data_IF_483756121779
#
_entry.id   IF_483756121779
#
_cell.length_a   1.000
_cell.length_b   1.000
_cell.length_c   1.000
_cell.angle_alpha   90.00
_cell.angle_beta   90.00
_cell.angle_gamma   90.00
#
_symmetry.space_group_name_H-M   'P 1'
#
loop_
_entity.id
_entity.type
_entity.pdbx_description
1 polymer ?
#
# COMPACT_ATOMS: atom_id res chain seq x y z
N UNK A 1 -21.14 -11.54 -23.99
CA UNK A 1 -22.53 -12.92 -24.16
C UNK A 1 -23.85 -12.72 -23.63
N UNK A 2 -24.28 -11.55 -24.83
CA UNK A 2 -25.53 -11.25 -24.91
C UNK A 2 -26.29 -12.16 -26.05
N UNK A 3 -27.46 -12.98 -24.54
CA UNK A 3 -28.59 -13.45 -25.37
C UNK A 3 -29.56 -13.32 -23.98
N UNK A 4 -31.39 -13.36 -24.61
CA UNK A 4 -31.86 -13.15 -25.40
C UNK A 4 -33.12 -12.24 -25.52
N UNK A 5 -33.36 -11.59 -25.74
CA UNK A 5 -35.53 -11.39 -26.42
C UNK A 5 -36.03 -11.68 -25.13
N UNK A 6 -37.16 -10.58 -25.32
CA UNK A 6 -38.37 -10.63 -25.89
C UNK A 6 -38.88 -9.52 -25.52
N UNK A 7 -38.70 -8.53 -26.27
CA UNK A 7 -40.30 -7.48 -26.54
C UNK A 7 -41.45 -8.48 -26.90
N UNK A 8 -42.62 -7.82 -26.23
CA UNK A 8 -43.82 -7.85 -26.97
C UNK A 8 -44.82 -7.12 -25.94
N UNK A 9 -45.07 -5.88 -26.35
CA UNK A 9 -46.69 -5.35 -25.92
C UNK A 9 -47.41 -6.80 -26.04
N UNK A 10 -48.69 -6.73 -25.56
CA UNK A 10 -50.33 -7.45 -26.48
C UNK A 10 -50.34 -8.81 -25.56
N UNK A 11 -50.26 -8.77 -23.88
CA UNK A 11 -51.29 -9.99 -23.81
C UNK A 11 -51.27 -9.19 -21.82
N UNK A 12 -52.94 -8.93 -22.04
CA UNK A 12 -53.90 -8.34 -21.32
C UNK A 12 -54.12 -7.18 -20.80
N UNK A 13 -54.65 -6.47 -21.90
CA UNK A 13 -55.92 -5.81 -21.37
C UNK A 13 -56.77 -6.73 -20.62
N UNK A 14 -56.76 -5.98 -19.48
CA UNK A 14 -58.04 -6.32 -18.31
C UNK A 14 -58.33 -5.60 -17.40
N UNK A 15 -59.04 -4.69 -17.46
CA UNK A 15 -59.12 -3.72 -16.79
C UNK A 15 -59.53 -4.62 -15.47
N UNK A 16 -58.86 -4.37 -14.39
CA UNK A 16 -59.05 -4.47 -13.13
C UNK A 16 -58.39 -2.91 -12.11
N UNK A 17 -59.62 -3.09 -10.87
CA UNK A 17 -59.38 -1.72 -10.44
C UNK A 17 -58.18 -2.18 -9.49
N UNK A 18 -56.61 -1.51 -9.45
CA UNK A 18 -55.83 -1.85 -9.12
C UNK A 18 -56.29 -1.81 -6.96
N UNK A 19 -56.47 -3.04 -6.49
CA UNK A 19 -56.81 -3.19 -5.45
C UNK A 19 -55.63 -3.52 -4.68
N UNK A 20 -54.74 -2.76 -3.93
CA UNK A 20 -53.54 -2.45 -2.87
C UNK A 20 -54.39 -3.58 -1.72
N UNK A 21 -53.58 -4.81 -1.29
CA UNK A 21 -53.22 -5.35 -0.06
C UNK A 21 -52.85 -4.20 1.28
N UNK A 22 -54.07 -4.35 2.46
CA UNK A 22 -54.27 -3.87 3.23
C UNK A 22 -52.78 -3.14 3.51
N UNK A 23 -52.05 -3.51 3.77
CA UNK A 23 -50.15 -3.10 4.00
C UNK A 23 -49.65 -2.17 2.55
N UNK A 24 -50.46 -1.81 1.65
CA UNK A 24 -49.83 -0.81 1.02
C UNK A 24 -50.56 0.11 0.41
N UNK A 25 -49.19 2.00 0.21
CA UNK A 25 -49.93 2.65 -0.30
C UNK A 25 -50.15 3.28 -1.46
N UNK A 26 -51.10 3.47 -2.08
CA UNK A 26 -51.17 3.70 -3.69
C UNK A 26 -50.17 5.16 -3.61
N UNK A 27 -48.83 4.86 -4.46
CA UNK A 27 -48.52 5.90 -5.04
C UNK A 27 -48.32 6.94 -6.66
N UNK A 28 -48.95 7.74 -6.68
CA UNK A 28 -48.78 8.40 -7.93
C UNK A 28 -47.36 8.54 -8.73
N UNK A 29 -46.81 8.18 -9.63
CA UNK A 29 -45.78 7.87 -9.93
C UNK A 29 -45.17 9.14 -11.25
N UNK A 30 -46.16 9.17 -12.20
CA UNK A 30 -46.10 9.70 -12.93
C UNK A 30 -47.41 9.90 -13.53
N UNK A 31 -47.87 11.14 -14.44
CA UNK A 31 -48.24 11.43 -15.52
C UNK A 31 -48.01 11.68 -16.48
N UNK A 32 -48.80 10.92 -17.57
CA UNK A 32 -48.68 10.62 -19.37
C UNK A 32 -49.67 11.41 -20.07
N UNK A 33 -49.67 12.00 -20.78
CA UNK A 33 -50.37 13.15 -21.53
C UNK A 33 -50.83 14.20 -21.50
N UNK A 34 -51.15 15.04 -22.87
CA UNK A 34 -51.89 15.87 -23.04
C UNK A 34 -53.22 16.45 -22.04
N UNK A 35 -53.53 17.99 -22.09
CA UNK A 35 -54.36 18.31 -21.09
C UNK A 35 -55.70 18.07 -21.56
N UNK A 36 -56.11 16.87 -22.54
CA UNK A 36 -57.71 16.60 -22.76
C UNK A 36 -57.37 15.05 -22.56
N UNK A 37 -56.28 14.30 -22.34
CA UNK A 37 -56.48 12.87 -22.08
C UNK A 37 -55.19 12.89 -21.27
N UNK A 38 -55.27 12.87 -20.37
CA UNK A 38 -54.54 12.45 -18.57
C UNK A 38 -54.69 11.00 -18.34
N UNK A 39 -53.48 9.83 -18.78
CA UNK A 39 -53.46 9.03 -18.25
C UNK A 39 -52.52 9.26 -16.83
N UNK A 40 -53.61 8.15 -15.70
CA UNK A 40 -52.34 8.27 -14.37
C UNK A 40 -51.92 7.08 -13.83
N UNK A 41 -50.70 6.46 -13.98
CA UNK A 41 -50.31 5.65 -13.22
C UNK A 41 -49.64 5.67 -11.92
N UNK A 42 -50.43 4.29 -11.12
CA UNK A 42 -50.17 4.12 -9.44
C UNK A 42 -49.23 2.59 -9.34
N UNK A 43 -48.56 3.18 -8.52
CA UNK A 43 -47.96 1.61 -8.17
C UNK A 43 -48.70 1.30 -6.75
N UNK A 44 -48.22 0.80 -5.99
CA UNK A 44 -48.51 0.09 -4.81
C UNK A 44 -47.03 0.13 -4.32
N UNK A 45 -47.00 0.97 -3.27
CA UNK A 45 -45.42 0.91 -2.18
C UNK A 45 -45.59 0.53 -0.81
N UNK A 46 -44.94 -0.08 -0.71
CA UNK A 46 -45.11 -0.64 0.97
C UNK A 46 -43.73 0.64 1.47
N UNK A 47 -44.72 1.20 2.93
CA UNK A 47 -44.03 2.40 3.63
C UNK A 47 -42.53 2.04 4.12
N UNK A 48 -42.67 1.21 3.47
CA UNK A 48 -40.86 0.37 4.36
C UNK A 48 -39.40 1.60 3.54
N UNK A 49 -40.00 1.69 1.95
CA UNK A 49 -39.31 2.29 1.13
C UNK A 49 -38.56 3.30 1.35
N UNK A 50 -39.05 4.34 2.35
CA UNK A 50 -38.61 5.57 2.75
C UNK A 50 -37.86 5.13 4.19
N UNK A 51 -37.76 4.08 4.53
CA UNK A 51 -36.74 4.21 6.29
C UNK A 51 -34.99 3.71 5.52
N UNK A 52 -35.55 2.76 4.36
CA UNK A 52 -33.91 1.88 3.70
C UNK A 52 -33.37 3.10 2.96
N UNK A 53 -34.06 4.42 2.10
CA UNK A 53 -32.86 5.65 1.72
C UNK A 53 -32.34 6.23 2.89
N UNK A 54 -32.97 6.51 4.28
CA UNK A 54 -31.84 6.65 4.96
C UNK A 54 -30.76 5.93 6.00
N UNK A 55 -31.27 4.61 6.25
CA UNK A 55 -30.50 3.68 6.58
C UNK A 55 -29.39 3.94 5.63
N UNK A 56 -29.30 3.51 4.35
CA UNK A 56 -28.58 3.73 2.84
C UNK A 56 -27.20 4.72 3.07
N UNK A 57 -27.78 5.88 3.44
CA UNK A 57 -27.61 6.90 3.53
C UNK A 57 -26.62 7.13 4.85
N UNK A 58 -27.21 6.30 6.09
CA UNK A 58 -25.85 6.21 7.56
C UNK A 58 -25.08 5.10 7.28
N UNK A 59 -25.41 3.86 6.36
CA UNK A 59 -24.37 2.75 6.32
C UNK A 59 -23.04 3.64 5.47
N UNK A 60 -23.55 4.95 4.26
CA UNK A 60 -22.47 5.17 3.41
C UNK A 60 -21.73 6.66 4.25
N UNK A 61 -22.64 7.23 5.08
CA UNK A 61 -21.51 7.76 6.40
C UNK A 61 -20.61 6.89 6.91
N UNK A 62 -20.75 6.33 7.75
CA UNK A 62 -20.27 5.09 8.20
C UNK A 62 -18.94 4.39 7.65
N UNK A 63 -18.99 4.48 6.52
CA UNK A 63 -17.86 4.04 5.79
C UNK A 63 -16.74 4.78 5.19
N UNK A 64 -17.19 5.87 5.10
CA UNK A 64 -16.52 7.17 5.02
C UNK A 64 -15.43 7.73 6.14
N UNK A 65 -16.47 7.31 7.58
CA UNK A 65 -15.07 7.64 8.89
C UNK A 65 -14.19 6.51 9.10
N UNK A 66 -13.91 5.20 8.26
CA UNK A 66 -12.96 4.24 8.75
C UNK A 66 -11.75 4.57 8.08
N UNK A 67 -11.30 5.64 6.93
CA UNK A 67 -9.72 5.66 6.61
C UNK A 67 -9.02 6.74 7.23
N UNK A 68 -8.92 6.03 8.57
CA UNK A 68 -7.21 6.29 9.13
C UNK A 68 -5.80 5.42 8.84
N UNK A 69 -5.68 5.70 7.62
CA UNK A 69 -4.23 5.24 7.11
C UNK A 69 -3.53 5.97 8.08
N UNK A 70 -2.98 5.45 8.83
CA UNK A 70 -1.58 5.67 9.70
C UNK A 70 -0.66 6.75 8.91
N UNK A 71 -0.01 7.48 8.98
CA UNK A 71 0.25 8.74 8.00
C UNK A 71 1.88 8.32 8.99
N UNK A 72 2.12 7.63 10.13
CA UNK A 72 3.21 7.35 10.96
C UNK A 72 3.93 6.39 10.53
N UNK A 73 5.05 6.48 9.65
CA UNK A 73 6.33 5.19 9.61
C UNK A 73 6.86 4.74 10.48
N UNK A 74 7.01 3.70 10.29
CA UNK A 74 6.47 2.21 11.03
C UNK A 74 8.56 2.14 11.49
N UNK A 75 9.47 2.66 10.75
CA UNK A 75 10.62 2.44 10.52
C UNK A 75 11.15 3.46 12.04
N UNK A 76 12.09 2.24 12.71
CA UNK A 76 12.25 2.84 13.90
C UNK A 76 13.61 3.70 14.47
N UNK A 77 14.84 3.33 13.47
CA UNK A 77 15.89 3.59 13.27
C UNK A 77 16.20 4.95 11.72
N UNK A 78 15.11 6.14 11.97
CA UNK A 78 15.32 7.11 11.29
C UNK A 78 15.84 7.74 12.17
N UNK A 79 17.01 8.73 11.70
CA UNK A 79 17.69 9.96 12.26
C UNK A 79 18.59 10.61 10.91
N UNK A 80 17.48 12.00 11.27
CA UNK A 80 17.93 13.16 10.09
C UNK A 80 19.27 14.01 10.86
N UNK A 81 19.69 13.79 11.91
CA UNK A 81 20.86 14.01 12.53
C UNK A 81 22.09 13.27 12.32
N UNK A 82 22.36 11.88 11.24
CA UNK A 82 23.26 11.15 11.40
C UNK A 82 23.54 12.18 10.49
N UNK A 83 25.45 11.68 10.97
CA UNK A 83 26.44 11.88 9.98
C UNK A 83 26.01 11.73 8.89
N UNK A 84 26.39 12.61 7.54
CA UNK A 84 26.39 12.38 5.88
C UNK A 84 27.01 10.94 5.75
N UNK A 85 27.04 9.80 4.38
CA UNK A 85 28.12 9.04 4.41
C UNK A 85 28.77 9.71 3.81
N UNK A 86 30.12 8.87 3.71
CA UNK A 86 31.32 8.87 3.13
C UNK A 86 31.88 8.11 2.27
N UNK A 87 32.18 8.20 1.06
CA UNK A 87 32.89 7.46 -0.06
C UNK A 87 34.18 7.55 0.53
N UNK A 88 34.60 6.28 0.32
CA UNK A 88 36.43 5.81 -0.29
C UNK A 88 36.64 5.38 -1.33
N UNK A 89 37.84 5.48 -1.48
CA UNK A 89 38.32 5.20 -2.96
C UNK A 89 38.37 4.47 -4.06
N UNK A 90 37.79 3.21 -3.20
CA UNK A 90 37.13 2.07 -3.95
C UNK A 90 35.02 2.36 -4.50
N UNK A 91 34.92 3.69 -4.08
CA UNK A 91 33.54 3.63 -4.08
C UNK A 91 32.79 3.12 -3.63
N UNK A 92 32.94 2.92 -2.32
CA UNK A 92 32.27 1.79 -1.05
C UNK A 92 31.96 3.03 0.40
N UNK A 93 30.70 3.10 0.86
CA UNK A 93 30.79 3.64 1.81
C UNK A 93 31.68 3.42 3.08
N UNK A 94 32.38 4.20 3.30
CA UNK A 94 33.44 4.29 4.75
C UNK A 94 32.30 3.74 6.42
N UNK A 95 32.61 2.89 6.84
CA UNK A 95 31.50 2.43 7.65
C UNK A 95 33.02 1.99 8.83
N UNK A 96 32.38 2.65 10.02
CA UNK A 96 33.25 2.45 11.54
C UNK A 96 32.25 1.85 12.59
N UNK A 97 31.34 1.56 11.97
CA UNK A 97 30.32 1.48 13.22
C UNK A 97 30.09 -0.03 13.21
N UNK A 98 29.69 -0.73 14.45
CA UNK A 98 29.77 -1.81 14.17
C UNK A 98 28.19 -2.28 14.89
N UNK A 99 26.93 -2.71 14.54
CA UNK A 99 25.77 -2.99 15.35
C UNK A 99 25.42 -4.13 16.41
N UNK A 100 25.25 -3.67 17.74
CA UNK A 100 24.97 -4.69 18.56
C UNK A 100 23.44 -5.13 19.08
N UNK A 101 22.63 -4.26 17.81
CA UNK A 101 21.46 -4.71 17.46
C UNK A 101 20.91 -5.29 16.30
N UNK A 102 20.58 -6.67 17.09
CA UNK A 102 20.06 -8.40 16.14
C UNK A 102 19.20 -7.83 14.86
N UNK A 103 18.47 -6.77 15.06
CA UNK A 103 17.50 -6.29 14.19
C UNK A 103 17.72 -5.25 13.16
N UNK A 104 19.28 -4.47 13.44
CA UNK A 104 19.60 -3.73 12.39
C UNK A 104 19.80 -4.17 11.17
N UNK A 105 19.32 -4.21 10.30
CA UNK A 105 19.39 -4.55 8.89
C UNK A 105 18.30 -5.65 8.42
N UNK A 106 17.85 -6.52 9.55
CA UNK A 106 17.50 -7.61 9.51
C UNK A 106 15.92 -7.92 9.68
N UNK A 107 15.57 -6.46 10.06
CA UNK A 107 14.23 -6.34 10.11
C UNK A 107 13.38 -4.90 9.76
N UNK A 108 12.65 -5.21 9.15
CA UNK A 108 11.95 -4.19 8.08
C UNK A 108 11.64 -3.11 9.10
N UNK A 109 11.23 -3.48 9.84
CA UNK A 109 11.46 -1.25 11.37
C UNK A 109 12.90 -1.39 11.40
N UNK A 110 13.80 -1.80 11.39
CA UNK A 110 15.27 -1.42 11.36
C UNK A 110 16.09 -1.49 10.11
N UNK A 111 15.68 -0.85 9.05
CA UNK A 111 16.63 -0.89 7.87
C UNK A 111 17.71 -0.55 8.02
N UNK A 112 18.58 -0.81 7.07
CA UNK A 112 19.86 -0.36 6.76
C UNK A 112 19.47 1.07 5.95
N UNK A 113 19.88 2.20 6.71
CA UNK A 113 19.58 3.89 5.87
C UNK A 113 20.53 4.35 5.22
N UNK A 114 20.35 3.96 4.29
CA UNK A 114 21.81 4.34 3.14
C UNK A 114 21.53 5.85 2.20
N UNK A 115 20.70 6.55 2.76
CA UNK A 115 20.55 7.84 2.12
C UNK A 115 21.94 8.71 2.09
N UNK A 116 22.16 8.69 0.61
CA UNK A 116 23.55 9.85 0.33
C UNK A 116 23.16 10.99 -1.05
N UNK A 117 23.56 12.11 -0.41
CA UNK A 117 22.76 13.50 -1.20
C UNK A 117 21.17 13.41 -1.95
N UNK A 118 21.02 12.62 -2.29
CA UNK A 118 19.76 12.80 -3.93
C UNK A 118 19.46 10.92 -3.55
N UNK A 119 18.09 10.77 -3.73
CA UNK A 119 17.48 9.15 -4.27
C UNK A 119 17.42 8.88 -5.79
N UNK A 120 18.00 9.39 -6.49
CA UNK A 120 18.42 9.32 -7.89
C UNK A 120 18.87 7.97 -8.20
N UNK A 121 20.06 7.64 -7.56
CA UNK A 121 21.27 6.90 -7.56
C UNK A 121 20.81 5.60 -6.82
N UNK A 122 19.29 5.26 -6.76
CA UNK A 122 19.06 4.11 -5.56
C UNK A 122 20.06 3.22 -5.81
N UNK A 123 20.03 2.16 -6.84
CA UNK A 123 21.04 0.74 -7.35
C UNK A 123 21.89 0.83 -6.66
N UNK A 124 23.00 2.31 -7.01
CA UNK A 124 24.59 2.40 -6.90
C UNK A 124 24.77 3.10 -5.59
N UNK A 125 23.88 3.13 -4.47
CA UNK A 125 23.90 3.27 -3.16
C UNK A 125 24.24 1.98 -2.32
N UNK A 126 22.84 0.95 -3.02
CA UNK A 126 22.99 -0.25 -2.68
C UNK A 126 24.26 -1.18 -2.43
N UNK A 127 24.71 -1.10 -3.93
CA UNK A 127 25.84 -1.10 -4.62
C UNK A 127 26.77 -1.27 -3.90
N UNK A 128 27.28 0.24 -3.17
CA UNK A 128 28.16 0.57 -2.64
C UNK A 128 28.54 0.13 -1.08
N UNK A 129 27.18 0.26 -0.72
CA UNK A 129 26.81 -0.44 1.04
C UNK A 129 27.21 -1.94 0.99
N UNK A 130 26.12 -2.16 0.05
CA UNK A 130 27.25 -4.29 -0.15
C UNK A 130 28.42 -3.98 -0.50
N UNK A 131 28.89 -3.67 -1.39
CA UNK A 131 30.00 -3.86 -1.39
C UNK A 131 31.05 -4.10 -0.27
N UNK A 132 31.02 -2.90 0.40
CA UNK A 132 31.31 -2.76 1.81
C UNK A 132 31.39 -4.15 3.23
N UNK A 133 30.65 -5.01 2.89
CA UNK A 133 29.98 -5.85 3.47
C UNK A 133 30.83 -6.90 3.09
N UNK A 134 31.43 -7.70 4.36
CA UNK A 134 32.25 -9.20 3.82
C UNK A 134 31.30 -10.28 5.58
N UNK A 135 31.42 -11.58 4.65
CA UNK A 135 30.88 -12.33 5.85
C UNK A 135 31.75 -12.43 7.59
N UNK A 136 31.33 -13.24 8.21
CA UNK A 136 31.55 -13.14 9.73
C UNK A 136 33.17 -12.90 10.10
N UNK A 137 33.65 -13.89 9.35
CA UNK A 137 35.19 -14.13 8.93
C UNK A 137 36.14 -13.36 7.81
N UNK A 138 35.07 -12.72 7.04
CA UNK A 138 35.74 -11.66 6.06
C UNK A 138 35.67 -12.74 4.54
N UNK A 139 34.40 -13.35 4.48
CA UNK A 139 34.49 -14.03 3.31
C UNK A 139 33.88 -13.31 2.01
N UNK A 140 33.62 -13.24 0.92
CA UNK A 140 33.91 -12.59 -0.08
C UNK A 140 31.99 -12.90 -0.14
N UNK A 141 31.49 -12.03 -0.14
CA UNK A 141 29.77 -12.28 -0.15
C UNK A 141 29.38 -12.13 -1.56
N UNK A 142 28.50 -12.44 -2.08
CA UNK A 142 27.13 -11.94 -3.34
C UNK A 142 26.21 -12.15 -2.66
N UNK A 143 25.36 -11.00 -3.50
CA UNK A 143 23.94 -10.53 -3.03
C UNK A 143 23.19 -10.77 -4.40
N UNK A 144 22.07 -11.11 -4.21
CA UNK A 144 20.81 -10.53 -5.39
C UNK A 144 19.60 -9.75 -4.83
N UNK A 145 19.03 -8.60 -5.32
CA UNK A 145 18.03 -8.11 -5.05
C UNK A 145 16.63 -9.51 -5.29
N UNK A 146 16.03 -9.44 -3.70
CA UNK A 146 14.84 -10.06 -3.77
C UNK A 146 13.51 -10.00 -4.26
N UNK A 147 13.42 -8.34 -3.73
CA UNK A 147 12.13 -8.06 -4.26
C UNK A 147 12.19 -5.87 -3.19
N UNK A 148 10.77 -5.33 -3.64
CA UNK A 148 10.98 -4.19 -3.34
C UNK A 148 9.87 -4.39 -2.64
N UNK A 149 10.11 -4.13 -1.19
CA UNK A 149 8.86 -4.27 0.19
C UNK A 149 8.53 -3.28 0.66
N UNK A 150 7.80 -3.66 1.66
CA UNK A 150 7.23 -2.44 2.68
C UNK A 150 7.39 -1.04 2.40
N UNK A 151 6.16 -0.52 1.94
CA UNK A 151 5.79 0.96 1.87
C UNK A 151 6.11 1.47 3.67
N UNK A 152 6.73 1.83 2.76
CA UNK A 152 6.88 3.70 4.56
C UNK A 152 6.33 5.30 3.84
N UNK A 153 5.78 6.21 4.54
CA UNK A 153 5.96 7.52 4.65
C UNK A 153 7.06 7.93 4.65
N UNK A 154 7.57 8.57 3.57
CA UNK A 154 8.78 10.19 3.26
C UNK A 154 8.43 10.92 3.04
N UNK A 155 9.09 12.10 2.81
CA UNK A 155 9.51 13.36 2.46
C UNK A 155 10.52 13.34 1.63
N UNK A 156 11.33 12.47 1.66
CA UNK A 156 12.23 12.39 0.64
C UNK A 156 12.04 11.91 -0.70
N UNK A 157 10.53 11.28 -1.18
CA UNK A 157 10.11 10.86 -2.51
C UNK A 157 9.51 11.15 -2.91
N UNK A 158 9.24 11.90 -4.50
CA UNK A 158 8.23 12.77 -4.55
C UNK A 158 6.56 12.22 -4.60
N UNK A 159 6.43 10.66 -4.55
CA UNK A 159 5.14 9.85 -4.53
C UNK A 159 4.82 10.23 -2.71
N UNK A 160 5.72 11.04 -1.96
CA UNK A 160 5.17 10.94 -0.40
C UNK A 160 5.54 9.52 0.33
N UNK A 161 5.87 8.50 -0.49
CA UNK A 161 5.97 7.09 -0.02
C UNK A 161 7.33 6.64 -0.73
N UNK A 162 7.97 5.79 0.01
CA UNK A 162 9.48 4.95 0.27
C UNK A 162 9.30 3.31 -0.12
N UNK A 163 9.88 2.45 -0.59
CA UNK A 163 9.83 0.83 -0.48
C UNK A 163 10.94 0.55 0.24
N UNK A 164 11.38 -0.37 1.19
CA UNK A 164 12.53 -0.80 1.46
C UNK A 164 12.58 -2.00 -0.01
N UNK A 165 14.43 -2.41 -0.16
CA UNK A 165 15.04 -3.13 -1.24
C UNK A 165 15.06 -4.25 -0.09
N UNK A 166 15.02 -5.37 -0.42
CA UNK A 166 15.55 -6.26 0.15
C UNK A 166 16.51 -7.68 -0.85
N UNK A 167 17.42 -8.00 0.33
CA UNK A 167 18.42 -8.37 -0.31
C UNK A 167 18.84 -9.44 0.15
N UNK A 168 19.27 -10.66 -0.71
CA UNK A 168 19.80 -11.84 -0.14
C UNK A 168 20.88 -12.20 -0.37
N UNK A 169 21.57 -12.40 1.27
CA UNK A 169 23.31 -12.44 1.49
C UNK A 169 23.88 -13.90 1.20
N UNK A 170 24.89 -14.49 0.11
CA UNK A 170 25.57 -15.06 0.46
C UNK A 170 27.05 -15.57 0.51
N UNK A 171 27.82 -16.44 1.26
CA UNK A 171 28.82 -16.43 1.28
C UNK A 171 29.47 -18.24 1.60
N UNK A 172 30.54 -18.31 1.64
CA UNK A 172 30.88 -19.79 1.67
C UNK A 172 31.01 -20.17 2.86
N UNK A 173 30.77 -21.46 3.15
CA UNK A 173 30.01 -22.09 4.52
C UNK A 173 28.79 -21.31 5.28
N UNK A 174 28.12 -20.50 4.85
CA UNK A 174 26.73 -20.43 5.31
C UNK A 174 25.72 -21.17 5.25
N UNK A 175 25.31 -20.74 6.26
CA UNK A 175 24.46 -22.53 6.10
C UNK A 175 22.86 -22.45 6.00
N UNK A 176 22.50 -21.01 6.01
CA UNK A 176 21.45 -20.11 5.69
C UNK A 176 20.90 -18.90 4.94
N UNK A 177 20.94 -18.49 3.52
CA UNK A 177 20.64 -16.96 3.41
C UNK A 177 20.44 -16.14 4.18
N UNK A 178 20.62 -15.31 4.29
CA UNK A 178 20.67 -13.87 5.18
C UNK A 178 19.90 -12.89 4.34
N UNK A 179 18.39 -12.10 4.78
CA UNK A 179 18.26 -11.19 3.91
C UNK A 179 18.45 -9.12 4.68
N UNK A 180 18.50 -8.69 4.13
CA UNK A 180 18.86 -7.38 4.21
C UNK A 180 17.92 -6.50 4.09
N UNK A 181 17.70 -5.58 4.28
CA UNK A 181 16.20 -4.50 4.25
C UNK A 181 17.51 -3.22 4.50
N UNK A 182 17.48 -2.82 2.77
CA UNK A 182 17.88 -1.27 2.44
C UNK A 182 16.68 -0.14 2.62
N UNK A 183 17.22 0.87 2.84
CA UNK A 183 16.44 2.43 2.67
C UNK A 183 17.31 3.23 2.25
N UNK A 184 16.67 3.45 1.06
CA UNK A 184 17.96 4.70 0.37
C UNK A 184 17.56 6.27 0.42
N UNK A 185 15.85 6.27 1.36
CA UNK A 185 15.46 7.52 1.23
C UNK A 185 15.20 8.13 2.76
N UNK A 186 15.59 7.64 3.86
CA UNK A 186 16.10 8.21 5.32
C UNK A 186 17.39 8.04 5.34
N UNK A 187 17.77 8.83 6.28
CA UNK A 187 18.89 9.20 7.19
C UNK A 187 19.43 8.14 8.44
N UNK A 188 20.00 7.73 8.66
CA UNK A 188 20.41 6.98 10.17
C UNK A 188 22.01 6.69 10.11
N UNK A 189 22.25 6.13 11.24
CA UNK A 189 23.88 5.81 11.77
C UNK A 189 24.04 4.32 10.83
N UNK A 190 24.77 4.87 10.04
CA UNK A 190 25.09 3.81 9.16
C UNK A 190 26.34 2.60 9.81
N UNK A 191 26.07 1.39 10.16
CA UNK A 191 26.81 0.58 10.71
C UNK A 191 26.84 -0.73 10.14
N UNK A 192 27.80 -1.53 10.25
CA UNK A 192 27.58 -2.97 9.89
C UNK A 192 26.50 -4.08 10.88
N UNK A 193 26.04 -4.57 10.08
CA UNK A 193 24.87 -5.70 10.67
C UNK A 193 25.69 -6.45 11.69
N UNK A 194 24.64 -6.88 12.46
CA UNK A 194 25.40 -7.70 13.55
C UNK A 194 25.66 -9.23 12.88
N UNK A 195 27.10 -10.05 12.79
CA UNK A 195 27.69 -11.23 12.55
C UNK A 195 27.85 -10.18 11.10
N UNK A 196 27.67 -9.78 10.32
CA UNK A 196 28.81 -9.17 9.38
C UNK A 196 30.22 -8.47 9.50
N UNK A 197 31.15 -8.58 8.33
CA UNK A 197 32.41 -7.69 9.03
C UNK A 197 32.64 -6.55 7.31
N UNK A 198 33.34 -5.97 7.73
CA UNK A 198 33.97 -5.35 6.62
C UNK A 198 34.57 -6.02 5.77
N UNK A 199 34.54 -5.90 4.48
CA UNK A 199 35.07 -6.36 3.39
C UNK A 199 36.64 -5.57 3.16
N UNK A 200 37.85 -6.15 3.21
CA UNK A 200 39.44 -5.81 3.18
C UNK A 200 39.54 -5.42 1.76
N UNK A 201 40.02 -4.75 1.65
CA UNK A 201 41.00 -3.46 0.78
C UNK A 201 41.86 -4.23 0.31
#
# INVERSE_FOLDING_TARGET
>A
MIFFLADLADFLNLFNPVICSKNLKLVKIRDIGDRKNQKHFYICSTKTFKTMKKIAFYILLIISATSCVSTRSTLKNVDDNAPDLVLKRNNTFEIKLFSTDKKYGFDPDYPVNIFFRNTKDEALNETRFLNALAGPNGEKITYIRLETCCPFPTKRSDMGAGFLNVYELKWEGQKKPVKLYLNIYEKGILMVPMGLSLAKE
#
